data_IF_439085263215
#
_entry.id   IF_439085263215
#
_cell.length_a   1.000
_cell.length_b   1.000
_cell.length_c   1.000
_cell.angle_alpha   90.00
_cell.angle_beta   90.00
_cell.angle_gamma   90.00
#
_symmetry.space_group_name_H-M   'P 1'
#
loop_
_entity.id
_entity.type
_entity.pdbx_description
1 polymer ?
#
# COMPACT_ATOMS: atom_id res chain seq x y z
N UNK A 1 -7.52 -14.96 -11.60
CA UNK A 1 -7.06 -13.62 -11.38
C UNK A 1 -7.86 -12.78 -11.68
N UNK A 2 -8.16 -11.95 -10.73
CA UNK A 2 -8.95 -10.38 -11.29
C UNK A 2 -7.74 -9.56 -11.77
N UNK A 3 -8.04 -9.36 -13.05
CA UNK A 3 -6.86 -7.76 -13.70
C UNK A 3 -6.21 -6.87 -12.87
N UNK A 4 -7.31 -6.66 -11.87
CA UNK A 4 -6.99 -5.79 -10.38
C UNK A 4 -5.39 -6.33 -9.48
N UNK A 5 -5.23 -7.18 -9.69
CA UNK A 5 -3.64 -7.44 -9.23
C UNK A 5 -2.45 -7.45 -9.92
N UNK A 6 -3.16 -8.29 -11.20
CA UNK A 6 -1.94 -7.90 -12.60
C UNK A 6 -1.25 -6.58 -12.68
N UNK A 7 -2.41 -5.69 -12.83
CA UNK A 7 -1.93 -4.10 -13.29
C UNK A 7 -1.40 -3.58 -12.09
N UNK A 8 -1.94 -3.21 -10.52
CA UNK A 8 -1.13 -2.77 -9.89
C UNK A 8 -0.03 -2.81 -9.34
N UNK A 9 0.96 -4.28 -9.41
CA UNK A 9 2.20 -4.36 -8.65
C UNK A 9 2.95 -4.83 -9.76
N UNK A 10 2.55 -4.48 -11.31
CA UNK A 10 3.88 -4.78 -12.20
C UNK A 10 4.64 -3.81 -12.12
N UNK A 11 4.78 -2.83 -11.19
CA UNK A 11 5.96 -2.12 -10.76
C UNK A 11 6.66 -3.06 -9.56
N UNK A 12 7.77 -3.73 -9.95
CA UNK A 12 8.42 -4.52 -9.13
C UNK A 12 8.93 -4.26 -7.44
N UNK A 13 8.35 -4.82 -6.85
CA UNK A 13 8.25 -4.64 -5.42
C UNK A 13 9.33 -3.68 -4.76
N UNK A 14 10.82 -3.99 -5.70
CA UNK A 14 12.25 -3.90 -5.94
C UNK A 14 12.59 -2.28 -5.54
N UNK A 15 12.06 -1.61 -6.99
CA UNK A 15 11.62 -0.19 -7.29
C UNK A 15 11.41 0.89 -6.27
N UNK A 16 10.03 0.50 -5.72
CA UNK A 16 9.37 0.97 -4.42
C UNK A 16 9.85 0.53 -3.28
N UNK A 17 10.58 -0.33 -3.30
CA UNK A 17 10.91 -0.72 -1.67
C UNK A 17 12.33 0.32 -1.87
N UNK A 18 13.07 0.05 -2.75
CA UNK A 18 15.00 1.71 -3.01
C UNK A 18 14.12 2.69 -2.11
N UNK A 19 13.19 3.37 -3.74
CA UNK A 19 12.60 4.56 -3.01
C UNK A 19 12.21 5.02 -1.90
N UNK A 20 11.38 4.22 -1.32
CA UNK A 20 10.82 4.63 0.15
C UNK A 20 11.48 4.13 1.18
N UNK A 21 11.90 3.05 1.33
CA UNK A 21 12.98 2.73 2.36
C UNK A 21 14.16 3.28 2.39
N UNK A 22 14.79 3.56 1.12
CA UNK A 22 16.24 4.24 1.19
C UNK A 22 16.79 5.18 1.21
N UNK A 23 15.35 6.19 0.66
CA UNK A 23 16.00 7.27 0.23
C UNK A 23 15.97 8.77 1.33
N UNK A 24 14.73 8.29 2.50
CA UNK A 24 14.43 9.42 3.47
C UNK A 24 15.52 8.63 4.29
N UNK A 25 15.53 7.52 4.79
CA UNK A 25 16.72 7.02 5.86
C UNK A 25 18.15 7.42 5.13
N UNK A 26 19.07 7.51 3.99
CA UNK A 26 19.84 7.82 3.70
C UNK A 26 20.08 9.53 3.77
N UNK A 27 19.14 10.18 3.55
CA UNK A 27 19.13 11.78 3.47
C UNK A 27 18.82 12.63 4.70
N UNK A 28 17.53 12.12 5.73
CA UNK A 28 16.84 12.61 6.98
C UNK A 28 17.93 11.98 8.08
N UNK A 29 18.23 10.84 7.48
CA UNK A 29 18.40 10.03 8.89
C UNK A 29 17.45 8.98 9.60
N UNK A 30 18.07 7.99 10.11
CA UNK A 30 16.85 6.58 10.18
C UNK A 30 16.14 7.12 11.44
N UNK A 31 16.27 8.28 12.14
CA UNK A 31 15.23 8.83 13.52
C UNK A 31 14.49 9.80 12.90
N UNK A 32 14.05 10.44 11.71
CA UNK A 32 13.44 11.87 11.55
C UNK A 32 11.99 11.79 11.45
N UNK A 33 11.07 11.93 12.07
CA UNK A 33 9.69 11.88 11.54
C UNK A 33 9.58 11.62 10.21
N UNK A 34 9.88 12.13 9.15
CA UNK A 34 9.78 11.93 7.69
C UNK A 34 10.48 10.21 7.15
N UNK A 35 11.12 10.05 8.12
CA UNK A 35 12.11 8.61 8.19
C UNK A 35 10.52 7.36 8.70
N UNK A 36 10.42 8.08 9.91
CA UNK A 36 9.39 6.92 10.86
C UNK A 36 8.02 6.77 9.89
N UNK A 37 7.43 7.97 9.35
CA UNK A 37 6.31 8.22 8.57
C UNK A 37 6.63 7.63 7.09
N UNK A 38 7.51 7.55 6.44
CA UNK A 38 7.51 6.55 5.37
C UNK A 38 8.03 5.11 5.32
N UNK A 39 8.12 4.79 6.56
CA UNK A 39 8.18 3.35 7.30
C UNK A 39 6.94 2.80 7.44
N UNK A 40 6.15 3.64 8.30
CA UNK A 40 5.19 3.46 8.60
C UNK A 40 3.93 2.93 7.22
N UNK A 41 4.07 4.19 5.99
CA UNK A 41 3.31 3.53 5.15
C UNK A 41 3.69 2.49 4.05
N UNK A 42 4.93 2.43 4.17
CA UNK A 42 5.42 1.01 3.41
C UNK A 42 4.65 0.30 4.30
N UNK A 43 4.55 -0.05 5.41
CA UNK A 43 4.42 -1.29 6.34
C UNK A 43 2.51 -1.64 6.53
N UNK A 44 1.97 -0.72 6.00
CA UNK A 44 0.80 -0.17 5.68
C UNK A 44 0.33 -0.47 4.50
N UNK A 45 0.69 -0.58 3.19
CA UNK A 45 1.09 -0.85 2.02
C UNK A 45 0.92 -2.62 2.20
N UNK A 46 2.03 -2.98 2.56
CA UNK A 46 2.38 -4.51 2.65
C UNK A 46 1.20 -5.27 3.42
N UNK A 47 0.98 -4.77 4.63
CA UNK A 47 -0.37 -5.30 4.90
C UNK A 47 -2.27 -5.34 4.07
N UNK A 48 -2.14 -4.68 3.95
CA UNK A 48 -3.25 -3.92 3.16
C UNK A 48 -3.69 -4.98 1.60
N UNK A 49 -2.06 -4.90 0.85
CA UNK A 49 -2.29 -5.80 -0.36
C UNK A 49 -2.40 -6.99 -0.09
N UNK A 50 -1.79 -7.62 0.77
CA UNK A 50 -1.94 -9.02 1.70
C UNK A 50 -3.14 -9.57 1.73
N UNK A 51 -3.52 -8.41 2.71
CA UNK A 51 -5.13 -8.69 2.97
C UNK A 51 -6.06 -8.80 1.81
N UNK A 52 -5.73 -7.67 1.02
CA UNK A 52 -7.29 -7.71 -0.39
C UNK A 52 -6.16 -9.15 -1.40
N UNK A 53 -5.38 -9.84 -1.46
CA UNK A 53 -4.86 -10.69 -1.87
C UNK A 53 -6.01 -11.89 -1.30
N UNK A 54 -5.65 -11.78 -0.22
CA UNK A 54 -6.24 -13.10 0.94
C UNK A 54 -7.86 -13.11 0.79
N UNK A 55 -8.44 -12.04 0.22
CA UNK A 55 -9.82 -11.91 -0.06
C UNK A 55 -10.10 -12.39 -1.63
N UNK A 56 -9.42 -11.95 -2.36
CA UNK A 56 -10.00 -12.09 -4.04
C UNK A 56 -9.08 -13.53 -4.10
N UNK A 57 -8.29 -14.40 -3.26
CA UNK A 57 -8.45 -15.79 -3.51
C UNK A 57 -9.51 -16.34 -2.78
N UNK A 58 -10.36 -16.30 -1.60
CA UNK A 58 -11.01 -17.23 -1.05
C UNK A 58 -12.61 -17.13 -1.61
N UNK A 59 -12.95 -16.07 -2.24
CA UNK A 59 -14.10 -15.13 -2.73
C UNK A 59 -14.91 -16.40 -3.23
N UNK A 60 -14.15 -16.93 -4.32
CA UNK A 60 -14.26 -17.96 -5.47
C UNK A 60 -14.96 -19.22 -4.65
N UNK A 61 -14.34 -19.46 -3.59
CA UNK A 61 -14.35 -20.74 -2.20
C UNK A 61 -15.98 -20.50 -1.19
N UNK A 62 -16.18 -19.19 -1.21
CA UNK A 62 -17.20 -18.77 -0.83
C UNK A 62 -18.57 -19.50 -0.72
N UNK A 63 -19.56 -20.28 0.03
CA UNK A 63 -20.95 -20.49 -0.11
C UNK A 63 -21.92 -19.64 0.23
N UNK A 64 -21.34 -18.85 0.94
CA UNK A 64 -22.56 -18.33 1.84
C UNK A 64 -22.73 -16.69 1.03
N UNK A 65 -23.21 -16.59 0.73
CA UNK A 65 -23.65 -15.14 0.08
C UNK A 65 -23.65 -13.87 0.35
N UNK A 66 -23.99 -13.64 1.39
CA UNK A 66 -23.70 -12.54 2.57
C UNK A 66 -22.15 -12.66 2.65
N UNK A 67 -21.09 -13.33 3.46
CA UNK A 67 -20.02 -13.53 3.22
C UNK A 67 -19.11 -12.94 2.40
N UNK A 68 -19.52 -13.72 1.25
CA UNK A 68 -19.11 -13.36 -0.17
C UNK A 68 -19.43 -11.96 -0.78
N UNK A 69 -20.17 -11.36 -0.42
CA UNK A 69 -20.76 -10.00 -1.07
C UNK A 69 -20.10 -8.78 0.33
N UNK A 70 -19.62 -9.34 1.39
CA UNK A 70 -19.05 -8.63 2.86
C UNK A 70 -17.58 -8.39 1.88
N UNK A 71 -17.24 -9.36 1.58
CA UNK A 71 -15.52 -9.20 1.30
C UNK A 71 -15.52 -9.10 0.17
N UNK A 72 -16.27 -9.10 -0.94
CA UNK A 72 -16.25 -8.25 -2.08
C UNK A 72 -16.08 -6.81 -1.60
N UNK A 73 -16.87 -6.41 -0.92
CA UNK A 73 -17.60 -4.55 -0.73
C UNK A 73 -15.53 -4.37 -0.10
N UNK A 74 -15.68 -5.26 1.08
CA UNK A 74 -14.20 -5.08 1.33
C UNK A 74 -12.71 -4.86 0.79
N UNK A 75 -12.37 -5.88 -0.52
CA UNK A 75 -11.70 -5.87 -1.40
C UNK A 75 -12.02 -4.65 -2.52
N UNK A 76 -13.15 -4.39 -2.95
CA UNK A 76 -13.50 -3.16 -3.95
C UNK A 76 -12.74 -1.37 -2.66
N UNK A 77 -13.28 -1.78 -1.51
CA UNK A 77 -12.73 -0.14 -0.70
C UNK A 77 -11.44 -0.25 -0.63
N UNK A 78 -10.77 -1.73 0.09
CA UNK A 78 -9.52 -1.63 0.25
C UNK A 78 -8.94 -1.07 -1.30
N UNK A 79 -9.55 -1.85 -2.56
CA UNK A 79 -8.84 -1.45 -4.09
C UNK A 79 -8.69 0.10 -4.04
N UNK A 80 -9.66 0.67 -3.50
CA UNK A 80 -9.99 2.45 -3.64
C UNK A 80 -8.64 2.93 -3.23
N UNK A 81 -7.83 2.69 -1.65
CA UNK A 81 -7.57 3.17 -0.66
C UNK A 81 -5.71 2.92 -1.74
N UNK A 82 -5.77 1.57 -2.37
CA UNK A 82 -4.48 1.96 -3.76
C UNK A 82 -4.10 2.28 -4.65
N UNK A 83 -5.84 2.76 -4.91
CA UNK A 83 -6.12 3.95 -6.05
C UNK A 83 -5.49 5.19 -5.75
N UNK A 84 -6.20 5.82 -4.48
CA UNK A 84 -5.30 6.97 -3.97
C UNK A 84 -4.25 7.17 -3.87
N UNK A 85 -3.40 6.02 -2.98
CA UNK A 85 -1.93 5.72 -3.01
C UNK A 85 -1.31 6.30 -4.50
N UNK A 86 -1.72 5.34 -5.45
CA UNK A 86 -1.52 5.25 -7.19
C UNK A 86 -1.25 6.95 -7.61
N UNK A 87 -2.25 7.76 -6.93
CA UNK A 87 -2.50 9.19 -7.62
C UNK A 87 -1.32 10.01 -6.24
N UNK A 88 -1.20 9.55 -5.78
CA UNK A 88 -0.28 9.95 -4.55
C UNK A 88 1.03 9.95 -5.53
N UNK A 89 1.33 9.02 -5.55
CA UNK A 89 2.50 8.33 -6.00
C UNK A 89 2.79 8.85 -7.73
N UNK A 90 1.88 9.16 -8.11
CA UNK A 90 1.59 10.12 -9.77
C UNK A 90 2.04 11.72 -9.88
N UNK A 91 1.61 12.34 -8.55
CA UNK A 91 1.57 13.77 -8.31
C UNK A 91 3.14 13.75 -7.96
N UNK A 92 3.79 13.27 -7.43
CA UNK A 92 5.31 12.77 -6.73
C UNK A 92 6.33 12.96 -8.42
N UNK A 93 5.68 11.94 -9.36
CA UNK A 93 6.36 11.69 -10.38
C UNK A 93 6.87 13.40 -11.03
N UNK A 94 6.13 13.79 -11.24
CA UNK A 94 6.87 15.08 -12.01
C UNK A 94 7.72 16.07 -10.85
N UNK A 95 7.47 16.42 -9.72
CA UNK A 95 9.05 17.20 -8.94
C UNK A 95 10.15 15.91 -9.16
N UNK A 96 10.13 14.46 -9.01
CA UNK A 96 11.21 13.74 -9.34
C UNK A 96 12.17 13.53 -9.79
N UNK A 97 10.96 13.45 -11.07
CA UNK A 97 11.67 13.64 -12.91
C UNK A 97 12.34 15.15 -12.82
N UNK A 98 12.34 15.78 -12.38
CA UNK A 98 12.64 17.46 -12.26
C UNK A 98 13.99 17.35 -11.88
N UNK A 99 15.05 16.14 -10.86
CA UNK A 99 15.69 16.41 -9.86
C UNK A 99 16.33 15.43 -10.55
N UNK A 100 16.21 14.60 -11.88
CA UNK A 100 16.90 13.44 -12.57
C UNK A 100 17.62 14.26 -13.30
N UNK A 101 19.33 14.60 -12.56
CA UNK A 101 20.49 15.14 -13.61
C UNK A 101 20.64 13.65 -13.85
N UNK A 102 21.08 13.87 -15.20
CA UNK A 102 21.58 12.86 -16.23
C UNK A 102 21.83 11.51 -15.94
N UNK A 103 21.34 10.89 -15.84
CA UNK A 103 21.96 9.01 -15.72
C UNK A 103 22.01 8.52 -13.87
N UNK A 104 22.02 9.63 -13.01
CA UNK A 104 21.58 8.00 -11.89
C UNK A 104 20.26 8.42 -11.32
N UNK A 105 19.14 7.29 -11.23
CA UNK A 105 18.14 7.52 -10.28
C UNK A 105 18.68 7.04 -9.00
N UNK A 106 19.34 8.46 -7.94
CA UNK A 106 19.82 8.33 -6.65
C UNK A 106 19.36 9.17 -6.04
N UNK A 107 19.23 9.03 -4.77
CA UNK A 107 19.44 9.52 -3.21
C UNK A 107 18.07 10.53 -3.32
N UNK A 108 18.84 11.73 -4.05
CA UNK A 108 18.01 12.66 -4.51
C UNK A 108 16.59 12.54 -5.14
N UNK A 109 15.86 11.79 -5.59
CA UNK A 109 14.96 11.25 -6.21
C UNK A 109 14.10 10.61 -4.61
N UNK A 110 14.45 10.27 -4.07
CA UNK A 110 13.52 9.17 -2.92
C UNK A 110 13.52 10.63 -2.10
N UNK A 111 14.64 11.68 -1.86
CA UNK A 111 13.96 13.32 -1.34
C UNK A 111 13.06 13.61 -1.08
N UNK A 112 12.76 13.66 -2.94
CA UNK A 112 11.92 14.86 -3.27
C UNK A 112 10.69 14.01 -3.37
N UNK A 113 10.81 12.97 -3.53
CA UNK A 113 9.54 11.84 -3.06
C UNK A 113 9.12 12.12 -1.51
N UNK A 114 9.83 12.07 -0.91
CA UNK A 114 9.86 12.07 0.62
C UNK A 114 9.03 13.89 1.20
N UNK A 115 9.94 14.69 0.20
CA UNK A 115 9.14 16.13 0.70
C UNK A 115 8.02 16.43 -0.23
N UNK A 116 7.38 16.05 -1.39
CA UNK A 116 6.50 15.87 -2.15
C UNK A 116 4.92 15.26 -1.00
N UNK A 117 5.42 14.02 -1.07
CA UNK A 117 4.33 13.71 -0.14
C UNK A 117 4.46 13.42 1.36
N UNK A 118 5.49 14.33 1.84
CA UNK A 118 5.52 14.01 3.40
C UNK A 118 5.61 15.28 3.74
N UNK A 119 6.29 16.76 3.04
CA UNK A 119 7.09 17.69 3.46
C UNK A 119 5.75 19.22 3.23
N UNK A 120 4.95 18.94 1.89
CA UNK A 120 4.19 19.95 2.25
C UNK A 120 3.26 19.64 2.80
N UNK A 121 2.68 21.08 3.71
CA UNK A 121 1.89 21.19 4.67
C UNK A 121 0.51 20.50 4.43
N UNK A 122 0.35 20.73 3.52
CA UNK A 122 -0.99 20.37 3.38
C UNK A 122 -1.47 18.51 2.83
N UNK A 123 0.00 18.53 1.83
CA UNK A 123 -0.06 16.75 1.44
C UNK A 123 0.43 15.56 2.53
N UNK A 124 0.95 16.44 3.82
CA UNK A 124 1.14 15.34 5.00
C UNK A 124 -0.33 15.23 5.55
N UNK A 125 -0.38 15.95 5.43
CA UNK A 125 -2.22 15.85 6.46
C UNK A 125 -3.26 14.79 5.16
N UNK A 126 -2.93 14.91 4.17
CA UNK A 126 -3.29 13.77 2.99
C UNK A 126 -2.79 12.67 3.60
N UNK A 127 -1.52 12.52 3.58
CA UNK A 127 -0.85 11.05 3.86
C UNK A 127 -1.54 10.62 5.29
N UNK A 128 -1.67 11.17 6.06
CA UNK A 128 -1.76 10.84 7.43
C UNK A 128 -3.59 10.97 7.50
N UNK A 129 -4.51 11.31 6.63
CA UNK A 129 -5.45 10.87 6.79
C UNK A 129 -6.04 9.52 5.98
N UNK A 130 -4.93 9.14 4.77
CA UNK A 130 -5.04 8.17 3.84
C UNK A 130 -4.57 6.84 4.91
N UNK A 131 -3.59 6.71 5.82
CA UNK A 131 -3.16 6.02 6.83
C UNK A 131 -4.01 5.98 7.59
N UNK A 132 -4.84 6.94 8.31
CA UNK A 132 -6.01 6.20 9.05
C UNK A 132 -6.89 5.68 8.50
N UNK A 133 -7.32 5.88 7.29
CA UNK A 133 -7.97 5.03 6.65
C UNK A 133 -7.84 3.45 6.05
N UNK A 134 -6.60 3.04 6.27
CA UNK A 134 -6.15 2.06 5.82
C UNK A 134 -6.32 1.41 7.39
N UNK A 135 -5.96 2.01 8.62
CA UNK A 135 -5.71 1.66 9.49
C UNK A 135 -7.01 1.21 10.01
N UNK A 136 -7.95 2.17 9.54
CA UNK A 136 -9.67 1.53 9.60
C UNK A 136 -10.28 0.53 8.90
N UNK A 137 -9.50 0.64 7.51
CA UNK A 137 -9.62 -1.00 6.91
C UNK A 137 -9.11 -2.04 7.72
N UNK A 138 -8.13 -1.91 7.64
CA UNK A 138 -7.56 -3.14 8.77
C UNK A 138 -8.36 -3.70 9.65
N UNK A 139 -8.76 -2.76 10.71
CA UNK A 139 -9.48 -3.21 11.30
C UNK A 139 -11.43 -4.17 11.41
N UNK A 140 -11.35 -3.45 9.98
CA UNK A 140 -12.89 -4.04 9.45
C UNK A 140 -12.51 -5.67 8.92
N UNK A 141 -11.34 -5.60 8.39
CA UNK A 141 -10.84 -6.70 7.87
C UNK A 141 -10.76 -7.83 8.71
N UNK A 142 -9.68 -7.55 10.02
CA UNK A 142 -9.39 -8.12 11.21
C UNK A 142 -10.81 -8.54 12.34
N UNK A 143 -11.74 -7.60 12.38
CA UNK A 143 -13.30 -7.68 13.02
C UNK A 143 -14.07 -8.85 11.69
N UNK A 144 -13.93 -8.59 10.65
CA UNK A 144 -15.29 -9.61 10.23
C UNK A 144 -14.53 -10.60 9.21
N UNK A 145 -13.45 -10.68 8.95
CA UNK A 145 -13.13 -11.48 7.87
C UNK A 145 -11.75 -12.50 8.23
N UNK A 146 -10.77 -11.62 8.89
CA UNK A 146 -9.69 -12.81 9.35
C UNK A 146 -9.66 -14.45 9.70
N UNK A 147 -10.63 -14.59 10.85
CA UNK A 147 -10.69 -16.13 11.25
C UNK A 147 -11.58 -16.44 9.89
N UNK A 148 -12.79 -16.50 9.29
CA UNK A 148 -13.12 -16.59 7.93
C UNK A 148 -12.46 -17.08 7.10
N UNK A 149 -11.43 -16.41 6.60
CA UNK A 149 -10.24 -15.96 5.67
C UNK A 149 -9.43 -17.68 5.86
N UNK A 150 -8.82 -17.14 7.11
CA UNK A 150 -7.57 -18.24 8.06
C UNK A 150 -8.15 -19.73 7.69
N UNK A 151 -10.01 -19.79 8.24
CA UNK A 151 -10.39 -21.13 7.96
C UNK A 151 -10.41 -21.35 6.44
N UNK A 152 -10.82 -21.14 5.81
CA UNK A 152 -11.12 -21.13 4.42
C UNK A 152 -9.63 -21.16 3.35
N UNK A 153 -8.48 -21.08 4.23
CA UNK A 153 -7.35 -21.08 3.22
C UNK A 153 -6.51 -22.41 4.55
N UNK A 154 -6.78 -22.59 5.30
CA UNK A 154 -6.51 -23.58 6.18
C UNK A 154 -6.84 -25.51 5.69
N UNK A 155 -8.37 -25.17 5.08
CA UNK A 155 -9.18 -26.34 4.18
C UNK A 155 -7.62 -26.82 2.79
N UNK A 156 -6.85 -25.81 2.68
CA UNK A 156 -6.04 -26.42 1.46
C UNK A 156 -4.85 -27.21 1.80
N UNK A 157 -5.22 -27.65 2.93
CA UNK A 157 -4.12 -29.21 2.88
C UNK A 157 -4.57 -30.09 2.75
N UNK A 158 -4.62 -31.00 1.61
CA UNK A 158 -4.63 -32.34 1.56
C UNK A 158 -3.03 -33.12 2.09
N UNK A 159 -2.99 -33.78 3.19
CA UNK A 159 -2.35 -35.10 3.43
C UNK A 159 -2.07 -35.82 2.05
#
# INVERSE_FOLDING_TARGET
>A
MSPFFSSAWSLTPTLLASGFMTGPFYHYGPSTPVSELAGEVWLLLIKLSGQIKRCDEVIPRMRNEADEEMVEELVDTGGRLVNKFRKALKACEKPMLQTISVGKLGEQTGVEFGKTMIDEENEWKKTERWMHSIRLWNLRFDANCEEMIRNLLAVKAPT
#
